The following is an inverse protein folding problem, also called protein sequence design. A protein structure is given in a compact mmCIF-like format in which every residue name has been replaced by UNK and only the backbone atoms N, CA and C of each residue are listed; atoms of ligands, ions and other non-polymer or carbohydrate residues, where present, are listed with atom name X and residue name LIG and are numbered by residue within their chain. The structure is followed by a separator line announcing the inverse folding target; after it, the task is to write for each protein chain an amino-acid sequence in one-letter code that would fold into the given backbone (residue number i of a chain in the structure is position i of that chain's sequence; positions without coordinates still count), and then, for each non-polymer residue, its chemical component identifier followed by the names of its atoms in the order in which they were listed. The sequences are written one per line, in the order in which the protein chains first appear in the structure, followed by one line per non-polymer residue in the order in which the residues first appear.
data_IF_190034203918
#
_entry.id   IF_190034203918
#
_cell.length_a   1.000
_cell.length_b   1.000
_cell.length_c   1.000
_cell.angle_alpha   90.00
_cell.angle_beta   90.00
_cell.angle_gamma   90.00
#
_symmetry.space_group_name_H-M   'P 1'
#
loop_
_entity.id
_entity.type
_entity.pdbx_description
1 polymer ?
#
# COMPACT_ATOMS: atom_id res chain seq x y z
N UNK A 1 -30.59 -33.01 26.79
CA UNK A 1 -29.82 -32.66 25.00
C UNK A 1 -29.53 -31.03 25.13
N UNK A 2 -30.74 -30.41 24.63
CA UNK A 2 -30.18 -28.90 24.15
C UNK A 2 -29.13 -27.99 25.02
N UNK A 3 -28.90 -28.11 26.43
CA UNK A 3 -27.66 -27.33 27.29
C UNK A 3 -26.51 -28.04 26.67
N UNK A 4 -26.49 -29.67 26.30
CA UNK A 4 -25.21 -30.30 25.72
C UNK A 4 -24.96 -30.01 24.18
N UNK A 5 -25.67 -29.85 23.43
CA UNK A 5 -25.71 -29.52 22.25
C UNK A 5 -25.09 -27.84 21.94
N UNK A 6 -25.62 -27.03 22.85
CA UNK A 6 -24.84 -25.83 22.54
C UNK A 6 -23.44 -25.49 23.39
N UNK A 7 -23.61 -26.00 24.32
CA UNK A 7 -22.07 -26.23 24.85
C UNK A 7 -21.06 -26.77 24.35
N UNK A 8 -21.60 -27.91 23.69
CA UNK A 8 -20.56 -28.54 22.29
C UNK A 8 -20.84 -27.70 21.50
N UNK A 9 -21.15 -27.09 21.04
CA UNK A 9 -21.73 -26.33 19.56
C UNK A 9 -20.31 -24.75 19.78
N UNK A 10 -20.85 -24.44 21.34
CA UNK A 10 -19.16 -23.34 21.67
C UNK A 10 -18.38 -23.72 21.94
N UNK A 11 -17.94 -25.05 22.53
CA UNK A 11 -16.65 -25.42 22.86
C UNK A 11 -16.45 -25.91 21.58
N UNK A 12 -16.68 -26.39 20.41
CA UNK A 12 -16.58 -26.55 19.33
C UNK A 12 -15.89 -25.36 18.13
N UNK A 13 -16.68 -24.40 18.67
CA UNK A 13 -16.28 -23.14 17.79
C UNK A 13 -15.04 -22.53 18.56
N UNK A 14 -14.96 -22.75 19.69
CA UNK A 14 -14.11 -22.05 20.39
C UNK A 14 -12.39 -22.65 20.15
N UNK A 15 -12.91 -24.73 19.75
CA UNK A 15 -11.70 -25.48 19.24
C UNK A 15 -11.10 -25.59 17.68
N UNK A 16 -12.27 -24.88 17.15
CA UNK A 16 -12.26 -24.39 15.75
C UNK A 16 -11.15 -22.97 15.90
N UNK A 17 -11.96 -21.94 16.31
CA UNK A 17 -11.21 -20.71 16.38
C UNK A 17 -9.69 -21.02 16.90
N UNK A 18 -9.44 -21.12 17.71
CA UNK A 18 -8.11 -21.64 18.70
C UNK A 18 -7.21 -22.80 17.64
N UNK A 19 -7.42 -23.50 17.34
CA UNK A 19 -6.62 -24.85 16.14
C UNK A 19 -6.44 -23.66 14.95
N UNK A 20 -7.45 -22.84 14.24
CA UNK A 20 -7.09 -21.56 13.67
C UNK A 20 -6.14 -20.89 13.62
N UNK A 21 -6.51 -20.47 14.41
CA UNK A 21 -5.17 -19.26 15.28
C UNK A 21 -3.55 -20.23 15.33
N UNK A 22 -3.88 -21.08 16.10
CA UNK A 22 -2.77 -21.98 16.21
C UNK A 22 -1.83 -22.39 14.93
N UNK A 23 -3.13 -23.09 13.95
CA UNK A 23 -2.46 -23.16 12.73
C UNK A 23 -1.78 -22.14 12.19
N UNK A 24 -2.07 -20.75 12.15
CA UNK A 24 -1.44 -20.35 11.78
C UNK A 24 -0.09 -19.25 12.42
N UNK A 25 -0.43 -19.32 13.71
CA UNK A 25 0.38 -18.98 14.54
C UNK A 25 1.94 -20.23 14.32
N UNK A 26 1.60 -21.38 13.94
CA UNK A 26 2.44 -22.00 13.38
C UNK A 26 3.28 -22.12 11.80
N UNK A 27 2.43 -21.30 11.62
CA UNK A 27 2.49 -21.64 10.47
C UNK A 27 3.62 -19.70 9.95
N UNK A 28 3.20 -18.82 11.15
CA UNK A 28 3.95 -17.39 11.00
C UNK A 28 5.39 -17.45 11.59
N UNK A 29 5.55 -18.91 12.45
CA UNK A 29 7.02 -19.19 12.79
C UNK A 29 8.21 -19.68 12.07
N UNK A 30 7.28 -19.93 10.74
CA UNK A 30 8.62 -20.58 9.51
C UNK A 30 8.56 -19.70 8.34
N UNK A 31 7.78 -18.46 7.86
CA UNK A 31 8.01 -17.84 6.56
C UNK A 31 8.39 -15.97 6.86
N UNK A 32 7.98 -15.56 8.57
CA UNK A 32 8.43 -14.39 9.22
C UNK A 32 6.56 -13.77 8.83
N UNK A 33 6.28 -12.78 9.88
CA UNK A 33 4.82 -12.56 10.21
C UNK A 33 4.63 -11.48 9.34
N UNK A 34 3.60 -10.75 7.98
CA UNK A 34 3.27 -10.01 7.84
C UNK A 34 2.15 -9.44 8.73
N UNK A 35 2.44 -8.03 8.96
CA UNK A 35 1.46 -6.97 9.44
C UNK A 35 -0.10 -7.34 9.23
N UNK A 36 -0.37 -7.67 8.22
CA UNK A 36 -2.07 -8.34 8.11
C UNK A 36 -2.14 -9.51 9.42
N UNK A 37 -0.91 -10.26 8.99
CA UNK A 37 -1.27 -11.53 9.99
C UNK A 37 -1.27 -11.28 11.40
N UNK A 38 -0.64 -10.31 11.75
CA UNK A 38 -0.86 -9.97 13.26
C UNK A 38 -1.91 -9.23 13.93
N UNK A 39 -2.05 -7.93 13.08
CA UNK A 39 -3.63 -7.19 13.40
C UNK A 39 -4.66 -8.42 13.05
N UNK A 40 -4.55 -9.11 12.37
CA UNK A 40 -5.36 -10.38 11.97
C UNK A 40 -5.55 -11.14 13.28
N UNK A 41 -4.48 -11.92 14.10
CA UNK A 41 -4.26 -12.54 15.17
C UNK A 41 -4.68 -11.69 16.07
N UNK A 42 -4.36 -10.60 16.71
CA UNK A 42 -4.64 -10.05 17.67
C UNK A 42 -6.07 -9.27 17.75
N UNK A 43 -6.78 -8.80 16.62
CA UNK A 43 -8.32 -8.28 16.80
C UNK A 43 -9.02 -9.78 17.34
N UNK A 44 -8.50 -10.66 16.31
CA UNK A 44 -10.07 -11.80 16.21
C UNK A 44 -9.43 -13.12 17.37
N UNK A 45 -8.32 -12.43 18.28
CA UNK A 45 -7.51 -13.02 20.12
C UNK A 45 -8.92 -11.82 20.62
N UNK A 46 -9.06 -10.64 20.52
CA UNK A 46 -9.56 -9.94 21.38
C UNK A 46 -10.83 -10.00 21.51
N UNK A 47 -11.60 -9.77 20.33
CA UNK A 47 -13.22 -10.64 19.86
C UNK A 47 -13.34 -11.83 20.64
N UNK A 48 -13.05 -12.93 20.28
CA UNK A 48 -12.72 -14.09 20.92
C UNK A 48 -13.08 -14.15 22.43
N UNK A 49 -12.04 -13.61 22.90
CA UNK A 49 -12.02 -13.52 24.51
C UNK A 49 -13.31 -12.31 25.06
N UNK A 50 -13.40 -11.72 24.10
CA UNK A 50 -14.65 -10.49 24.30
C UNK A 50 -15.85 -11.80 24.04
N UNK A 51 -16.26 -12.12 23.33
CA UNK A 51 -17.31 -12.98 23.12
C UNK A 51 -17.49 -13.70 24.51
N UNK A 52 -16.21 -15.32 24.34
CA UNK A 52 -16.64 -15.95 26.11
C UNK A 52 -17.05 -15.45 27.05
N UNK A 53 -16.51 -14.08 27.71
CA UNK A 53 -16.59 -13.37 28.93
C UNK A 53 -17.89 -13.25 28.80
N UNK A 54 -18.65 -12.46 27.93
CA UNK A 54 -19.99 -12.53 27.72
C UNK A 54 -20.47 -13.48 28.06
N UNK A 55 -20.80 -14.68 27.34
CA UNK A 55 -21.29 -15.65 27.36
C UNK A 55 -20.87 -16.26 28.75
N UNK A 56 -20.03 -16.39 29.67
CA UNK A 56 -20.22 -16.41 30.92
C UNK A 56 -20.60 -15.76 31.84
N UNK A 57 -20.66 -13.96 31.62
CA UNK A 57 -21.32 -13.37 32.47
C UNK A 57 -22.60 -13.14 32.22
N UNK A 58 -23.68 -13.41 30.86
CA UNK A 58 -24.92 -13.94 30.79
C UNK A 58 -25.56 -15.04 31.77
N UNK A 59 -24.40 -16.18 31.86
CA UNK A 59 -25.47 -17.27 32.09
C UNK A 59 -25.08 -17.51 33.84
N UNK A 60 -24.26 -16.61 34.42
CA UNK A 60 -24.00 -16.21 35.78
C UNK A 60 -25.21 -15.37 36.02
N UNK A 61 -25.58 -14.44 35.27
CA UNK A 61 -26.63 -13.24 35.47
C UNK A 61 -28.23 -13.91 35.63
N UNK A 62 -28.11 -14.92 34.41
CA UNK A 62 -29.90 -15.70 34.09
C UNK A 62 -29.54 -16.80 35.65
N UNK A 63 -28.75 -17.53 36.22
CA UNK A 63 -28.77 -18.37 37.09
C UNK A 63 -28.73 -17.27 38.47
N UNK A 64 -28.33 -16.35 38.75
CA UNK A 64 -28.80 -15.94 39.88
C UNK A 64 -30.06 -14.96 39.96
N UNK A 65 -30.72 -14.75 38.82
CA UNK A 65 -31.99 -14.13 38.21
C UNK A 65 -33.13 -15.85 38.76
N UNK A 66 -32.93 -16.52 38.16
CA UNK A 66 -33.71 -17.96 38.45
C UNK A 66 -33.53 -18.21 39.76
N UNK A 67 -32.40 -18.46 40.82
CA UNK A 67 -32.68 -18.66 42.27
C UNK A 67 -33.45 -17.66 42.90
N UNK A 68 -33.38 -16.31 42.67
CA UNK A 68 -34.45 -14.98 42.93
C UNK A 68 -35.49 -15.20 42.94
N UNK A 69 -35.67 -15.81 42.27
CA UNK A 69 -37.39 -15.38 41.68
C UNK A 69 -37.45 -16.55 42.15
N UNK A 70 -36.94 -18.00 42.14
CA UNK A 70 -37.73 -19.67 42.22
C UNK A 70 -37.83 -19.34 44.55
N UNK A 71 -36.70 -18.52 44.87
CA UNK A 71 -37.00 -18.43 46.18
C UNK A 71 -37.70 -17.55 46.69
N UNK A 72 -38.22 -16.44 46.07
CA UNK A 72 -39.31 -15.69 46.19
C UNK A 72 -40.60 -16.37 45.90
N UNK A 73 -41.14 -17.17 45.08
CA UNK A 73 -42.25 -17.98 44.81
C UNK A 73 -42.01 -19.50 46.15
N UNK A 74 -41.12 -19.68 46.53
CA UNK A 74 -41.24 -20.63 47.40
C UNK A 74 -41.69 -19.93 48.64
N UNK A 75 -41.19 -18.99 48.83
CA UNK A 75 -41.20 -18.01 50.08
C UNK A 75 -43.08 -17.84 50.22
N UNK A 76 -43.49 -17.32 49.45
CA UNK A 76 -44.70 -16.61 49.57
C UNK A 76 -45.84 -18.31 49.26
N UNK A 77 -45.02 -19.10 49.02
CA UNK A 77 -46.10 -20.82 48.73
C UNK A 77 -45.84 -21.26 50.36
N UNK A 78 -44.72 -21.18 50.94
CA UNK A 78 -44.15 -21.79 52.32
C UNK A 78 -44.96 -20.62 53.65
N UNK A 79 -45.05 -19.46 53.09
CA UNK A 79 -46.10 -18.67 54.33
C UNK A 79 -47.57 -19.15 53.65
N UNK A 80 -47.83 -19.05 52.75
CA UNK A 80 -49.65 -19.97 52.65
C UNK A 80 -49.69 -21.10 53.17
N UNK A 81 -48.91 -21.91 52.93
CA UNK A 81 -48.97 -23.27 53.65
C UNK A 81 -48.89 -23.22 55.10
N UNK A 82 -48.07 -22.74 55.42
CA UNK A 82 -47.93 -22.28 56.84
C UNK A 82 -49.13 -21.55 57.57
N UNK A 83 -49.98 -20.89 56.84
CA UNK A 83 -50.88 -20.05 56.99
C UNK A 83 -52.06 -21.07 57.53
N UNK A 84 -52.29 -21.96 56.33
CA UNK A 84 -53.55 -23.25 55.85
C UNK A 84 -53.21 -24.16 57.25
N UNK A 85 -51.91 -24.58 57.44
CA UNK A 85 -51.67 -25.69 58.41
C UNK A 85 -51.60 -24.99 60.08
N UNK A 86 -51.79 -23.45 60.49
CA UNK A 86 -51.79 -22.89 61.76
C UNK A 86 -53.50 -23.00 61.86
N UNK A 87 -54.15 -22.66 60.70
CA UNK A 87 -55.49 -22.51 60.44
C UNK A 87 -56.18 -24.03 60.59
N UNK A 88 -55.72 -24.76 60.32
CA UNK A 88 -56.24 -26.42 60.20
C UNK A 88 -56.60 -26.60 61.96
N UNK A 89 -55.13 -26.32 62.23
CA UNK A 89 -54.48 -26.96 63.75
C UNK A 89 -54.98 -26.04 64.61
N UNK A 90 -55.79 -24.58 64.09
CA UNK A 90 -56.72 -23.75 65.63
C UNK A 90 -58.24 -24.36 65.21
N UNK A 91 -58.82 -24.59 63.96
CA UNK A 91 -60.04 -24.80 63.48
C UNK A 91 -60.41 -26.58 64.35
N UNK A 92 -59.22 -27.23 63.94
CA UNK A 92 -59.66 -28.84 64.35
C UNK A 92 -58.80 -29.49 65.54
N UNK A 93 -58.02 -28.25 65.95
CA UNK A 93 -57.43 -28.76 67.42
C UNK A 93 -56.50 -30.26 67.16
N UNK A 94 -56.10 -30.24 65.99
CA UNK A 94 -55.24 -31.27 65.26
C UNK A 94 -53.40 -31.04 65.67
N UNK A 95 -53.10 -32.07 66.21
CA UNK A 95 -51.41 -31.50 66.22
C UNK A 95 -51.06 -31.62 64.63
N UNK A 96 -49.04 -31.33 64.78
CA UNK A 96 -49.12 -31.15 63.79
C UNK A 96 -48.75 -31.88 62.34
N UNK A 97 -48.92 -33.41 63.36
CA UNK A 97 -48.50 -34.38 62.40
C UNK A 97 -50.01 -34.95 61.67
N UNK A 98 -51.27 -34.41 62.05
CA UNK A 98 -52.43 -34.46 61.36
C UNK A 98 -52.78 -33.81 60.99
N UNK A 99 -52.09 -32.51 60.50
CA UNK A 99 -52.54 -31.56 59.32
C UNK A 99 -52.57 -31.77 58.13
N UNK A 100 -53.97 -31.96 57.15
CA UNK A 100 -54.12 -32.74 55.98
C UNK A 100 -54.21 -31.45 55.09
N UNK A 101 -53.52 -29.93 55.61
CA UNK A 101 -53.23 -29.10 54.37
C UNK A 101 -52.47 -29.65 53.48
N UNK A 102 -51.51 -30.91 53.90
CA UNK A 102 -50.42 -31.47 52.86
C UNK A 102 -51.39 -32.34 51.80
N UNK A 103 -52.87 -32.82 51.88
CA UNK A 103 -53.12 -33.79 50.85
C UNK A 103 -54.73 -33.29 50.16
N UNK A 104 -54.81 -31.75 50.11
CA UNK A 104 -56.09 -31.17 49.36
C UNK A 104 -55.35 -30.17 48.35
N UNK A 105 -55.47 -30.54 46.97
CA UNK A 105 -55.21 -29.78 45.92
C UNK A 105 -54.00 -29.79 45.49
N UNK A 106 -53.14 -30.55 44.47
CA UNK A 106 -52.53 -30.85 43.04
C UNK A 106 -52.24 -31.47 42.65
N UNK A 107 -53.63 -32.15 41.94
CA UNK A 107 -53.26 -33.07 40.52
C UNK A 107 -52.71 -31.60 39.07
N UNK A 108 -51.65 -31.89 39.55
CA UNK A 108 -50.90 -31.07 38.10
C UNK A 108 -49.48 -31.67 38.09
N UNK A 109 -48.62 -31.39 37.14
CA UNK A 109 -47.40 -32.12 36.50
C UNK A 109 -46.06 -31.39 37.51
N UNK A 110 -46.41 -30.54 38.48
CA UNK A 110 -45.10 -29.97 38.89
C UNK A 110 -45.75 -30.00 40.36
N UNK A 111 -45.22 -31.62 40.93
CA UNK A 111 -45.43 -32.02 42.32
C UNK A 111 -44.65 -31.21 42.99
N UNK A 112 -45.29 -30.61 43.87
CA UNK A 112 -44.73 -29.59 45.04
C UNK A 112 -43.94 -30.48 46.08
N UNK A 113 -43.33 -29.95 46.02
CA UNK A 113 -41.89 -30.68 47.16
C UNK A 113 -41.76 -29.96 48.35
N UNK A 114 -42.84 -30.31 49.74
CA UNK A 114 -43.26 -29.70 50.69
C UNK A 114 -42.73 -30.90 52.09
N UNK A 115 -42.27 -30.03 53.02
CA UNK A 115 -41.78 -30.75 54.47
C UNK A 115 -42.61 -29.84 55.45
N UNK A 116 -43.67 -30.66 56.20
CA UNK A 116 -43.46 -30.14 57.70
C UNK A 116 -42.56 -30.84 58.31
N UNK A 117 -41.97 -29.61 59.38
CA UNK A 117 -40.81 -29.93 60.36
C UNK A 117 -41.71 -29.70 61.61
N UNK A 118 -41.41 -30.60 62.97
CA UNK A 118 -41.20 -30.27 64.36
C UNK A 118 -40.65 -28.64 64.51
N UNK A 119 -40.81 -28.20 65.47
CA UNK A 119 -39.86 -27.04 66.43
C UNK A 119 -38.29 -27.31 66.50
N UNK A 120 -37.92 -28.72 66.61
CA UNK A 120 -36.64 -28.93 66.72
C UNK A 120 -36.32 -29.04 64.77
N UNK A 121 -36.82 -28.42 63.78
CA UNK A 121 -36.24 -29.07 62.82
C UNK A 121 -36.44 -30.47 62.02
N UNK A 122 -36.91 -31.54 62.73
CA UNK A 122 -37.00 -32.84 61.89
C UNK A 122 -38.22 -32.77 61.23
N UNK A 123 -38.50 -33.43 60.31
CA UNK A 123 -39.23 -33.76 59.23
C UNK A 123 -39.71 -34.84 59.42
N UNK A 124 -41.56 -34.10 60.07
CA UNK A 124 -42.70 -35.17 60.17
C UNK A 124 -43.38 -35.42 59.05
N UNK A 125 -43.51 -35.06 58.23
CA UNK A 125 -43.69 -35.24 56.82
C UNK A 125 -43.47 -34.67 55.55
N UNK A 126 -42.66 -35.29 54.29
CA UNK A 126 -42.38 -34.49 53.19
C UNK A 126 -43.02 -35.30 52.19
N UNK A 127 -43.45 -34.42 50.98
CA UNK A 127 -43.70 -34.88 49.97
C UNK A 127 -42.61 -34.23 48.75
N UNK A 128 -42.11 -34.94 47.55
CA UNK A 128 -41.38 -34.38 46.57
C UNK A 128 -39.91 -34.75 46.88
N UNK A 129 -38.92 -33.75 46.06
CA UNK A 129 -37.49 -33.51 46.54
C UNK A 129 -37.59 -33.85 47.57
N UNK A 130 -35.96 -33.84 48.17
CA UNK A 130 -35.26 -33.33 49.48
C UNK A 130 -34.28 -31.94 49.05
N UNK A 131 -34.24 -31.26 49.97
CA UNK A 131 -33.20 -30.23 50.12
C UNK A 131 -32.05 -30.63 49.97
N UNK A 132 -31.55 -29.35 49.17
CA UNK A 132 -29.99 -29.39 48.62
C UNK A 132 -29.55 -30.23 47.52
N UNK A 133 -30.58 -30.89 46.43
CA UNK A 133 -30.84 -31.54 45.20
C UNK A 133 -30.00 -30.10 44.16
N UNK A 134 -28.91 -30.63 43.39
CA UNK A 134 -28.57 -29.31 42.26
C UNK A 134 -29.77 -28.81 41.36
N UNK A 135 -29.84 -27.56 41.49
CA UNK A 135 -30.52 -26.84 40.64
C UNK A 135 -31.93 -26.66 41.65
N UNK A 136 -32.19 -26.87 42.75
CA UNK A 136 -33.61 -26.57 43.84
C UNK A 136 -32.44 -25.11 44.69
N UNK A 137 -34.49 -24.50 45.21
CA UNK A 137 -33.85 -23.74 46.03
C UNK A 137 -35.36 -24.39 47.11
N UNK A 138 -34.67 -23.80 48.45
CA UNK A 138 -35.93 -24.07 49.34
C UNK A 138 -35.97 -22.95 50.52
N UNK A 139 -37.36 -23.08 50.66
CA UNK A 139 -37.30 -22.05 51.96
C UNK A 139 -38.27 -22.52 53.11
N UNK A 140 -37.95 -22.16 54.62
CA UNK A 140 -38.82 -22.42 55.32
C UNK A 140 -39.82 -21.79 55.71
N UNK A 141 -41.09 -21.52 56.27
CA UNK A 141 -41.65 -20.96 56.96
C UNK A 141 -42.19 -21.49 58.25
N UNK A 142 -42.64 -20.80 59.35
CA UNK A 142 -42.55 -21.32 60.80
C UNK A 142 -44.47 -21.27 60.90
N UNK A 143 -44.97 -22.20 61.61
CA UNK A 143 -46.48 -22.21 61.58
C UNK A 143 -46.21 -21.95 62.95
N UNK A 144 -47.52 -20.62 63.10
CA UNK A 144 -47.53 -20.14 64.50
C UNK A 144 -48.92 -20.28 64.71
N UNK A 145 -49.59 -21.11 65.88
CA UNK A 145 -50.61 -21.48 66.44
C UNK A 145 -50.65 -20.12 67.35
N UNK A 146 -51.99 -19.47 67.59
CA UNK A 146 -52.03 -18.65 68.65
C UNK A 146 -51.05 -17.60 69.12
N UNK A 147 -49.96 -17.35 68.43
CA UNK A 147 -48.67 -16.48 68.98
C UNK A 147 -47.55 -17.40 69.52
N UNK A 148 -47.52 -18.94 69.15
CA UNK A 148 -46.84 -19.80 69.56
C UNK A 148 -46.48 -20.58 68.14
N UNK A 149 -45.11 -20.40 67.94
CA UNK A 149 -44.19 -21.81 66.90
C UNK A 149 -44.59 -23.07 67.09
N UNK A 150 -45.46 -23.60 66.59
CA UNK A 150 -45.51 -24.75 66.54
C UNK A 150 -45.16 -26.06 65.48
N UNK A 151 -44.28 -25.41 64.30
CA UNK A 151 -43.70 -25.98 63.40
C UNK A 151 -43.09 -25.24 62.22
N UNK A 152 -42.83 -26.04 60.74
CA UNK A 152 -42.62 -24.97 59.92
C UNK A 152 -42.85 -25.79 58.69
N UNK A 153 -43.16 -25.03 57.59
CA UNK A 153 -43.28 -25.82 56.33
C UNK A 153 -42.05 -25.40 55.25
N UNK A 154 -41.76 -26.58 54.80
CA UNK A 154 -40.12 -26.11 54.42
C UNK A 154 -40.88 -26.52 52.65
N UNK A 155 -40.88 -25.78 52.11
CA UNK A 155 -41.47 -25.75 50.32
C UNK A 155 -40.24 -25.42 49.29
N UNK A 156 -39.77 -26.63 48.43
CA UNK A 156 -38.78 -27.19 47.80
C UNK A 156 -39.05 -26.43 45.83
N UNK A 157 -38.44 -25.99 45.21
CA UNK A 157 -38.59 -25.57 44.11
C UNK A 157 -37.82 -26.03 43.07
N UNK A 158 -37.62 -26.41 41.96
CA UNK A 158 -36.53 -26.70 40.98
C UNK A 158 -36.54 -25.02 40.44
N UNK A 159 -35.20 -24.86 40.20
CA UNK A 159 -34.66 -23.49 39.60
C UNK A 159 -35.32 -23.93 37.78
N UNK A 160 -35.28 -25.02 37.26
CA UNK A 160 -35.41 -25.28 36.32
C UNK A 160 -36.32 -24.55 35.85
N UNK A 161 -36.57 -23.71 35.05
CA UNK A 161 -37.25 -22.64 34.24
C UNK A 161 -35.79 -22.11 33.51
N UNK A 162 -34.42 -22.30 33.64
CA UNK A 162 -33.27 -21.86 33.12
C UNK A 162 -33.43 -22.89 32.11
N UNK A 163 -33.91 -23.55 31.59
CA UNK A 163 -33.81 -23.97 30.18
C UNK A 163 -34.32 -23.28 29.03
N UNK A 164 -35.76 -22.92 29.45
CA UNK A 164 -36.43 -21.95 28.47
C UNK A 164 -36.07 -20.45 28.42
N UNK A 165 -35.35 -20.03 29.60
CA UNK A 165 -34.49 -18.63 29.70
C UNK A 165 -33.45 -18.56 28.88
N UNK A 166 -32.39 -20.21 29.17
CA UNK A 166 -31.35 -19.94 27.73
C UNK A 166 -31.84 -20.29 26.57
N UNK A 167 -32.95 -20.96 26.39
CA UNK A 167 -33.30 -21.06 24.89
C UNK A 167 -33.41 -19.63 24.55
N UNK A 168 -33.80 -18.58 24.77
CA UNK A 168 -34.55 -17.07 24.56
C UNK A 168 -33.28 -16.69 24.09
N UNK A 169 -32.29 -16.70 25.57
CA UNK A 169 -31.07 -15.98 25.54
C UNK A 169 -29.98 -16.19 24.38
N UNK A 170 -30.02 -17.59 24.02
CA UNK A 170 -28.49 -17.84 23.35
C UNK A 170 -28.64 -17.74 21.85
N UNK A 171 -30.10 -17.40 21.10
CA UNK A 171 -29.92 -17.06 19.80
C UNK A 171 -29.39 -15.31 19.57
N UNK A 172 -30.13 -14.54 20.46
CA UNK A 172 -28.77 -13.11 20.54
C UNK A 172 -27.83 -12.86 20.94
N UNK A 173 -27.20 -14.01 21.59
CA UNK A 173 -26.01 -14.32 22.03
C UNK A 173 -24.91 -14.52 20.43
N UNK A 174 -25.52 -15.59 19.96
CA UNK A 174 -25.37 -15.80 18.70
C UNK A 174 -25.15 -15.26 17.50
N UNK A 175 -25.87 -14.65 17.37
CA UNK A 175 -26.47 -13.29 16.36
C UNK A 175 -25.11 -12.34 17.15
N UNK A 176 -24.92 -11.14 18.08
CA UNK A 176 -24.02 -10.67 17.94
C UNK A 176 -22.76 -11.23 17.97
N UNK A 177 -22.63 -12.28 18.62
CA UNK A 177 -20.71 -12.78 18.30
C UNK A 177 -20.58 -12.98 16.71
N UNK A 178 -21.31 -13.61 16.28
CA UNK A 178 -20.96 -13.75 14.69
C UNK A 178 -21.10 -12.48 13.80
N UNK A 179 -21.68 -11.24 14.34
CA UNK A 179 -22.02 -9.86 13.65
C UNK A 179 -20.45 -9.23 14.03
N UNK A 180 -20.18 -9.39 15.37
CA UNK A 180 -18.70 -8.91 15.67
C UNK A 180 -17.30 -9.96 14.93
N UNK A 181 -17.54 -11.26 15.11
CA UNK A 181 -16.55 -11.96 13.84
C UNK A 181 -16.37 -11.81 12.81
N UNK A 182 -17.96 -11.31 12.20
CA UNK A 182 -17.64 -10.77 10.78
C UNK A 182 -16.79 -9.65 10.33
N UNK A 183 -17.90 -8.38 11.25
CA UNK A 183 -17.11 -7.12 11.01
C UNK A 183 -15.90 -7.10 11.47
N UNK A 184 -15.01 -8.05 12.32
CA UNK A 184 -13.38 -7.88 12.66
C UNK A 184 -12.91 -8.70 11.19
N UNK A 185 -13.60 -10.10 10.87
CA UNK A 185 -12.65 -10.31 9.72
C UNK A 185 -12.70 -9.30 8.34
N UNK A 186 -13.85 -8.23 8.47
CA UNK A 186 -13.89 -7.45 6.94
C UNK A 186 -13.22 -6.97 7.74
N UNK A 187 -12.83 -6.17 8.85
CA UNK A 187 -12.35 -5.01 9.37
C UNK A 187 -9.96 -5.10 9.24
N UNK A 188 -9.96 -6.50 8.95
CA UNK A 188 -8.53 -6.90 9.06
C UNK A 188 -8.27 -7.28 7.83
N UNK A 189 -9.27 -7.83 6.88
CA UNK A 189 -9.21 -7.95 5.39
C UNK A 189 -8.93 -6.41 4.59
N UNK A 190 -9.88 -5.46 5.04
CA UNK A 190 -9.70 -4.01 4.21
C UNK A 190 -8.38 -3.28 4.98
N UNK A 191 -7.90 -3.41 6.38
CA UNK A 191 -6.49 -3.09 6.34
C UNK A 191 -5.45 -4.17 5.70
N UNK A 192 -5.42 -5.11 5.78
CA UNK A 192 -4.55 -5.77 5.37
C UNK A 192 -4.51 -5.17 3.46
N UNK A 193 -5.42 -4.98 2.51
CA UNK A 193 -5.41 -5.30 1.52
C UNK A 193 -5.22 -2.81 1.19
N UNK A 194 -5.46 -2.26 2.33
CA UNK A 194 -5.66 -1.00 1.94
C UNK A 194 -3.90 -0.79 2.77
N UNK A 195 -3.68 -0.98 3.22
CA UNK A 195 -2.24 -0.87 4.36
C UNK A 195 -1.33 -1.65 4.33
N UNK A 196 -1.59 -2.49 4.64
CA UNK A 196 -0.18 -3.38 4.69
C UNK A 196 0.64 -4.03 3.59
N UNK A 197 -0.43 -4.43 2.44
CA UNK A 197 0.30 -5.06 1.23
C UNK A 197 0.93 -3.76 0.51
N UNK A 198 0.32 -1.97 0.41
CA UNK A 198 1.22 -1.30 0.03
C UNK A 198 2.32 -0.91 0.16
N UNK A 199 2.69 -1.59 1.82
CA UNK A 199 4.17 -0.73 2.38
C UNK A 199 4.88 -2.23 2.15
N UNK A 200 4.34 -3.54 2.35
CA UNK A 200 5.08 -4.47 1.94
C UNK A 200 5.74 -4.05 0.70
N UNK A 201 5.06 -3.83 -0.37
CA UNK A 201 5.23 -3.74 -1.86
C UNK A 201 6.74 -2.62 -1.79
N UNK A 202 6.45 -1.44 -1.04
CA UNK A 202 7.18 -0.08 -1.16
C UNK A 202 8.73 -0.36 -0.20
N UNK A 203 8.81 -1.44 0.62
CA UNK A 203 9.79 -2.31 1.38
C UNK A 203 10.30 -2.75 0.05
N UNK A 204 9.57 -3.87 -0.42
CA UNK A 204 10.45 -4.61 -1.74
C UNK A 204 11.30 -3.72 -2.36
N UNK A 205 9.80 -2.89 -2.76
CA UNK A 205 10.77 -1.62 -4.14
C UNK A 205 11.95 -1.39 -3.10
N UNK A 206 11.83 -0.31 -2.22
CA UNK A 206 13.05 0.19 -1.84
C UNK A 206 14.31 -0.60 -1.35
N UNK A 207 14.45 -1.91 -1.23
CA UNK A 207 15.87 -2.86 -1.52
C UNK A 207 15.87 -2.86 -2.84
N UNK A 208 15.27 -3.50 -3.70
CA UNK A 208 15.81 -3.45 -5.40
C UNK A 208 15.90 -2.10 -5.69
N UNK A 209 15.30 -1.08 -5.18
CA UNK A 209 16.42 0.40 -5.81
C UNK A 209 17.85 0.44 -5.20
N UNK A 210 17.76 0.09 -3.34
CA UNK A 210 19.27 -0.07 -2.86
C UNK A 210 20.39 -0.49 -3.68
N UNK A 211 20.00 -1.60 -4.50
CA UNK A 211 20.51 -3.17 -4.98
C UNK A 211 20.21 -2.38 -6.66
N UNK A 212 20.30 -1.34 -6.32
CA UNK A 212 20.49 -0.74 -8.14
C UNK A 212 19.52 -1.70 -9.31
N UNK A 213 18.77 -2.43 -8.97
CA UNK A 213 17.91 -3.25 -10.08
C UNK A 213 16.47 -2.87 -10.18
N UNK A 214 16.21 -1.54 -9.87
CA UNK A 214 14.99 -1.10 -10.39
C UNK A 214 15.49 0.13 -10.63
N UNK A 215 14.53 0.97 -11.49
CA UNK A 215 14.10 1.84 -12.03
C UNK A 215 13.52 3.21 -12.50
N UNK A 216 11.84 2.04 -12.40
CA UNK A 216 10.75 2.28 -12.30
C UNK A 216 10.15 3.07 -11.46
N UNK A 217 9.26 4.08 -11.66
CA UNK A 217 8.23 4.60 -10.41
C UNK A 217 7.69 3.89 -9.56
N UNK A 218 7.69 4.14 -8.39
CA UNK A 218 7.30 2.67 -7.41
C UNK A 218 5.45 2.71 -7.36
N UNK A 219 5.08 1.63 -7.09
CA UNK A 219 3.80 1.33 -7.05
C UNK A 219 2.78 2.38 -6.35
N UNK A 220 1.21 2.64 -7.31
CA UNK A 220 0.48 3.48 -6.61
C UNK A 220 -0.32 3.03 -5.20
N UNK A 221 -0.29 4.06 -4.56
CA UNK A 221 -0.48 4.08 -2.91
C UNK A 221 -1.82 4.45 -2.44
N UNK A 222 -2.66 4.18 -2.47
CA UNK A 222 -3.64 4.74 -1.91
C UNK A 222 -3.67 5.08 -0.12
N UNK A 223 -4.27 5.98 0.96
CA UNK A 223 -3.97 6.87 2.16
C UNK A 223 -2.51 7.79 1.98
N UNK A 224 -3.26 8.64 2.71
CA UNK A 224 -2.27 9.98 2.70
C UNK A 224 -1.01 9.77 3.24
N UNK A 225 -0.67 8.67 4.49
CA UNK A 225 0.09 8.11 4.51
C UNK A 225 1.34 7.60 4.23
N UNK A 226 0.79 6.56 3.38
CA UNK A 226 1.05 5.55 2.56
C UNK A 226 1.71 6.25 1.56
N UNK A 227 0.75 7.00 0.55
CA UNK A 227 0.95 8.19 -0.30
C UNK A 227 2.30 9.05 -0.11
N UNK A 228 2.66 9.97 1.08
CA UNK A 228 3.80 10.49 1.81
C UNK A 228 4.63 9.69 1.80
N UNK A 229 4.44 8.54 2.33
CA UNK A 229 5.82 7.23 2.24
C UNK A 229 6.68 6.97 0.76
N UNK A 230 5.28 6.75 -0.42
CA UNK A 230 5.78 6.70 -1.20
C UNK A 230 6.44 8.18 -2.25
N UNK A 231 6.22 9.05 -2.02
CA UNK A 231 6.67 10.27 -2.24
C UNK A 231 8.33 10.26 -1.79
N UNK A 232 8.46 9.98 -0.62
CA UNK A 232 9.70 9.87 0.33
C UNK A 232 10.74 9.07 -0.56
N UNK A 233 10.28 7.69 -0.49
CA UNK A 233 10.70 6.81 -1.13
C UNK A 233 11.24 7.36 -3.25
N UNK A 234 10.42 7.87 -3.67
CA UNK A 234 10.68 8.05 -4.50
C UNK A 234 11.97 9.17 -4.74
N UNK A 235 11.83 10.12 -3.84
CA UNK A 235 12.90 11.08 -3.91
C UNK A 235 13.97 11.01 -3.78
N UNK A 236 14.31 9.63 -2.55
CA UNK A 236 15.59 9.18 -2.16
C UNK A 236 16.23 8.35 -3.91
N UNK A 237 15.10 7.49 -4.33
CA UNK A 237 15.64 7.19 -5.71
C UNK A 237 16.09 7.95 -6.32
N UNK A 238 15.55 8.91 -7.02
CA UNK A 238 15.93 9.93 -7.96
C UNK A 238 17.25 10.91 -7.45
N UNK A 239 17.53 10.87 -6.09
CA UNK A 239 19.01 10.89 -5.67
C UNK A 239 19.95 10.07 -5.44
N UNK A 240 19.70 8.95 -5.64
CA UNK A 240 20.47 7.63 -5.73
C UNK A 240 20.75 7.10 -7.41
N UNK A 241 19.80 7.92 -7.73
CA UNK A 241 20.14 7.66 -9.41
C UNK A 241 21.53 8.93 -9.93
N UNK A 242 21.48 9.46 -9.23
CA UNK A 242 22.42 10.71 -9.59
C UNK A 242 23.45 10.52 -9.40
N UNK A 243 24.09 9.13 -8.46
CA UNK A 243 25.36 9.25 -8.08
C UNK A 243 25.83 8.92 -8.86
N UNK A 244 25.89 7.65 -9.69
CA UNK A 244 26.62 7.12 -10.71
C UNK A 244 27.47 8.42 -12.01
N UNK A 245 25.51 8.58 -11.76
CA UNK A 245 25.60 9.58 -13.31
C UNK A 245 26.81 10.57 -12.74
N UNK A 246 26.94 11.69 -11.98
CA UNK A 246 28.11 12.15 -11.66
C UNK A 246 29.48 11.79 -11.75
N UNK A 247 29.54 10.43 -11.24
CA UNK A 247 30.77 10.23 -11.36
C UNK A 247 31.40 9.72 -12.77
N UNK A 248 30.75 9.28 -13.85
CA UNK A 248 30.60 8.55 -15.05
C UNK A 248 30.93 10.34 -15.46
N UNK A 249 29.94 11.45 -15.53
CA UNK A 249 30.43 12.47 -16.17
C UNK A 249 31.60 13.02 -15.86
N UNK A 250 32.05 13.00 -14.39
CA UNK A 250 33.33 13.30 -14.48
C UNK A 250 34.52 13.63 -14.92
N UNK A 251 34.47 11.79 -15.34
CA UNK A 251 35.69 10.76 -16.24
C UNK A 251 35.39 11.13 -16.94
N UNK A 252 34.19 11.26 -17.90
CA UNK A 252 34.59 11.16 -19.48
C UNK A 252 34.97 12.64 -19.75
N UNK A 253 34.26 13.60 -18.57
CA UNK A 253 34.58 15.18 -19.15
C UNK A 253 36.21 15.48 -18.78
N UNK A 254 36.76 15.02 -18.09
CA UNK A 254 38.23 14.58 -17.36
C UNK A 254 39.15 14.44 -18.56
N UNK A 255 38.18 13.47 -19.43
CA UNK A 255 38.98 12.99 -20.54
C UNK A 255 38.75 13.68 -21.61
N UNK A 256 37.73 14.40 -22.11
CA UNK A 256 37.36 15.10 -23.38
C UNK A 256 38.02 16.89 -22.87
N UNK A 257 38.48 16.72 -21.53
CA UNK A 257 39.12 18.03 -21.54
C UNK A 257 40.81 17.95 -21.30
N UNK A 258 41.44 16.70 -20.92
CA UNK A 258 42.77 16.44 -21.37
C UNK A 258 43.74 16.59 -22.58
N UNK A 259 42.38 16.12 -23.31
CA UNK A 259 42.91 16.24 -24.69
C UNK A 259 42.94 17.61 -25.76
N UNK A 260 42.66 18.55 -25.82
CA UNK A 260 42.73 19.77 -26.17
C UNK A 260 43.99 20.72 -25.15
N UNK A 261 43.95 20.25 -23.63
CA UNK A 261 44.84 20.37 -22.58
C UNK A 261 46.48 20.06 -23.04
N UNK A 262 46.49 18.91 -23.77
CA UNK A 262 47.74 18.25 -23.92
C UNK A 262 47.97 18.70 -25.75
N UNK A 263 47.24 18.87 -26.34
CA UNK A 263 47.47 19.85 -27.40
C UNK A 263 48.20 21.48 -27.20
N UNK A 264 47.26 21.79 -26.36
CA UNK A 264 47.91 23.40 -26.13
C UNK A 264 49.20 23.14 -25.27
N UNK A 265 49.66 22.21 -24.60
CA UNK A 265 51.02 22.47 -23.69
C UNK A 265 51.71 21.80 -25.03
N UNK A 266 51.50 20.78 -25.67
CA UNK A 266 52.59 20.01 -26.99
C UNK A 266 52.75 21.69 -27.38
N UNK A 267 51.82 22.61 -27.95
CA UNK A 267 52.06 23.31 -28.88
C UNK A 267 52.60 24.37 -28.28
N UNK A 268 52.74 24.68 -27.34
CA UNK A 268 53.22 25.56 -26.57
C UNK A 268 55.00 25.26 -26.17
N UNK A 269 55.02 24.03 -25.87
CA UNK A 269 56.33 23.32 -26.24
C UNK A 269 57.06 23.65 -27.08
N UNK A 270 56.55 23.20 -28.04
CA UNK A 270 57.60 23.31 -29.71
C UNK A 270 57.58 24.78 -29.77
N UNK A 271 56.73 25.63 -29.44
CA UNK A 271 56.80 26.91 -29.65
C UNK A 271 58.51 27.86 -28.82
N UNK A 272 58.84 26.94 -27.37
CA UNK A 272 59.53 27.60 -26.54
C UNK A 272 60.74 26.48 -27.04
N UNK A 273 60.99 25.49 -27.41
CA UNK A 273 62.15 24.64 -27.95
C UNK A 273 62.42 25.39 -29.40
N UNK A 274 62.04 26.51 -29.64
CA UNK A 274 62.58 27.17 -31.16
C UNK A 274 61.75 27.37 -32.58
N UNK A 275 61.00 26.83 -32.62
CA UNK A 275 59.82 27.40 -33.44
C UNK A 275 58.89 29.13 -33.58
N UNK A 276 59.51 29.93 -32.45
CA UNK A 276 59.84 31.18 -32.37
C UNK A 276 59.67 31.57 -33.21
N UNK A 277 61.28 31.23 -33.92
CA UNK A 277 62.51 30.98 -34.81
C UNK A 277 61.79 31.76 -36.07
N UNK A 278 61.13 30.43 -36.37
CA UNK A 278 60.23 30.83 -37.84
C UNK A 278 58.29 31.12 -37.67
N UNK A 279 58.40 32.44 -38.29
CA UNK A 279 57.27 33.27 -37.69
C UNK A 279 55.79 32.08 -38.83
N UNK A 280 55.79 31.62 -39.70
CA UNK A 280 55.22 30.62 -40.23
C UNK A 280 54.92 29.14 -39.35
N UNK A 281 56.10 28.71 -38.93
CA UNK A 281 55.30 27.56 -38.08
C UNK A 281 55.17 28.02 -36.77
N UNK A 282 55.74 29.13 -36.12
CA UNK A 282 55.13 29.93 -35.02
C UNK A 282 53.40 30.27 -34.84
N UNK A 283 53.45 30.72 -36.17
CA UNK A 283 51.86 31.12 -36.30
C UNK A 283 51.05 29.08 -36.57
N UNK A 284 51.55 28.74 -37.11
CA UNK A 284 50.50 27.36 -37.00
C UNK A 284 50.70 26.77 -35.20
N UNK A 285 51.40 26.62 -34.63
CA UNK A 285 51.11 26.44 -33.70
C UNK A 285 50.02 27.16 -32.41
N UNK A 286 50.36 28.74 -32.71
CA UNK A 286 49.36 29.31 -32.07
C UNK A 286 48.02 29.12 -32.68
N UNK A 287 47.48 29.44 -34.06
CA UNK A 287 46.65 28.54 -34.28
C UNK A 287 45.95 27.17 -33.68
N UNK A 288 46.80 26.35 -33.28
CA UNK A 288 46.72 24.84 -32.98
C UNK A 288 46.09 25.38 -31.61
N UNK A 289 46.84 26.33 -30.97
CA UNK A 289 46.36 26.55 -29.20
C UNK A 289 44.58 27.42 -29.24
N UNK A 290 44.58 28.08 -30.46
CA UNK A 290 43.50 28.86 -30.67
C UNK A 290 42.32 27.56 -30.71
N UNK A 291 42.70 27.00 -32.04
CA UNK A 291 41.52 25.63 -31.96
C UNK A 291 40.99 25.11 -30.81
N UNK A 292 41.98 24.50 -30.35
CA UNK A 292 41.81 24.04 -28.73
C UNK A 292 40.80 25.10 -27.84
N UNK A 293 41.61 25.72 -27.56
CA UNK A 293 40.81 27.09 -26.40
C UNK A 293 39.29 27.06 -26.94
N UNK A 294 39.22 27.41 -28.01
CA UNK A 294 37.99 27.39 -29.24
C UNK A 294 37.15 25.92 -28.50
N UNK A 295 37.64 24.91 -28.76
CA UNK A 295 36.71 23.53 -28.54
C UNK A 295 36.35 23.59 -27.15
N UNK A 296 37.20 23.81 -26.05
CA UNK A 296 37.35 23.79 -24.60
C UNK A 296 35.39 24.70 -23.93
N UNK A 297 35.74 26.04 -25.07
CA UNK A 297 34.96 26.90 -24.66
C UNK A 297 33.73 26.18 -25.63
N UNK A 298 33.40 25.79 -26.58
CA UNK A 298 32.25 25.20 -27.14
C UNK A 298 31.68 23.78 -26.23
N UNK A 299 32.73 23.09 -25.69
CA UNK A 299 32.48 21.98 -24.44
C UNK A 299 31.71 22.57 -23.24
N UNK A 300 32.29 23.46 -22.70
CA UNK A 300 32.04 24.22 -21.75
C UNK A 300 30.42 24.76 -21.76
N UNK A 301 30.48 25.51 -22.78
CA UNK A 301 28.91 25.77 -23.28
C UNK A 301 27.66 25.08 -23.32
N UNK A 302 27.99 23.51 -24.10
CA UNK A 302 27.21 22.63 -24.32
C UNK A 302 26.90 22.01 -23.12
N UNK A 303 28.11 21.94 -22.34
CA UNK A 303 27.49 21.65 -20.79
C UNK A 303 27.07 22.30 -19.96
N UNK A 304 27.10 23.73 -19.71
CA UNK A 304 26.69 24.56 -19.11
C UNK A 304 24.84 24.93 -19.58
N UNK A 305 25.07 24.58 -20.87
CA UNK A 305 23.72 24.23 -21.15
C UNK A 305 22.78 22.89 -20.70
N UNK A 306 23.47 21.60 -21.11
CA UNK A 306 22.60 21.16 -20.70
C UNK A 306 22.58 21.30 -19.30
N UNK A 307 23.01 21.19 -18.76
CA UNK A 307 22.73 21.32 -17.41
C UNK A 307 22.40 22.18 -16.28
N UNK A 308 21.75 23.53 -17.06
CA UNK A 308 20.88 24.05 -16.90
C UNK A 308 19.51 23.95 -17.22
N UNK A 309 19.08 23.15 -17.96
CA UNK A 309 17.96 22.36 -18.73
C UNK A 309 17.59 21.21 -17.61
N UNK A 310 18.57 20.63 -17.60
CA UNK A 310 18.40 19.34 -16.41
C UNK A 310 18.40 20.24 -14.92
N UNK A 311 18.49 21.10 -14.78
CA UNK A 311 18.05 21.79 -13.52
C UNK A 311 16.90 22.04 -13.27
N UNK A 312 17.10 23.09 -14.26
CA UNK A 312 15.61 23.85 -13.96
C UNK A 312 14.02 23.55 -15.25
N UNK A 313 14.50 22.95 -16.13
CA UNK A 313 13.89 22.65 -17.45
C UNK A 313 13.34 23.26 -17.90
N UNK A 314 11.86 23.56 -18.84
CA UNK A 314 11.88 24.76 -19.43
C UNK A 314 10.94 25.62 -18.87
N UNK A 315 12.14 26.54 -18.52
CA UNK A 315 11.46 27.79 -17.84
C UNK A 315 9.84 28.35 -18.63
N UNK A 316 10.27 28.75 -19.75
CA UNK A 316 9.28 29.77 -20.56
C UNK A 316 8.27 28.38 -21.66
N UNK A 317 7.09 27.90 -21.28
CA UNK A 317 6.78 26.83 -22.38
C UNK A 317 5.46 27.37 -22.58
N UNK A 318 6.07 27.91 -24.03
CA UNK A 318 4.53 28.76 -24.56
C UNK A 318 3.95 27.51 -26.00
N UNK A 319 2.79 28.17 -26.51
CA UNK A 319 2.16 27.14 -27.76
C UNK A 319 3.68 27.70 -28.73
N UNK A 320 4.17 26.90 -29.32
CA UNK A 320 5.07 27.11 -31.01
C UNK A 320 4.41 26.17 -31.81
N UNK A 321 4.72 27.14 -32.68
CA UNK A 321 4.76 26.03 -34.00
C UNK A 321 5.87 25.64 -34.72
N UNK A 322 5.91 23.97 -34.35
CA UNK A 322 7.15 23.51 -34.86
C UNK A 322 7.41 23.16 -36.38
N UNK A 323 6.55 24.00 -37.36
CA UNK A 323 6.73 24.07 -38.58
C UNK A 323 7.61 25.38 -38.82
N UNK A 324 7.50 26.30 -37.88
CA UNK A 324 7.83 27.63 -38.19
C UNK A 324 9.52 27.21 -37.72
N UNK A 325 9.70 26.73 -36.69
CA UNK A 325 11.09 26.64 -36.45
C UNK A 325 11.84 25.75 -36.96
N UNK A 326 11.46 24.55 -37.69
CA UNK A 326 11.83 23.64 -38.96
C UNK A 326 12.16 24.37 -39.76
N UNK A 327 11.36 25.45 -40.46
CA UNK A 327 11.99 26.55 -41.61
C UNK A 327 13.07 26.99 -41.74
N UNK A 328 13.01 27.98 -40.18
CA UNK A 328 14.20 28.48 -39.95
C UNK A 328 15.28 27.64 -40.03
N UNK A 329 15.12 26.54 -39.26
CA UNK A 329 16.01 25.48 -39.36
C UNK A 329 16.80 24.87 -40.34
N UNK A 330 15.99 24.83 -41.23
CA UNK A 330 16.39 24.15 -42.65
C UNK A 330 16.65 25.60 -43.40
N UNK A 331 16.48 26.46 -43.40
CA UNK A 331 17.52 28.25 -44.51
C UNK A 331 18.81 28.12 -43.59
N UNK A 332 18.84 28.06 -42.25
CA UNK A 332 20.17 28.21 -41.74
C UNK A 332 21.04 27.05 -42.23
N UNK A 333 20.23 26.12 -42.08
CA UNK A 333 21.64 24.59 -42.73
C UNK A 333 21.32 25.12 -44.43
N UNK A 334 20.69 25.37 -44.87
CA UNK A 334 21.10 25.84 -46.29
C UNK A 334 22.35 26.70 -46.67
N UNK A 335 22.08 27.67 -45.92
CA UNK A 335 23.16 28.69 -45.51
C UNK A 335 24.84 28.24 -45.37
N UNK A 336 24.81 27.64 -44.86
CA UNK A 336 25.75 26.66 -44.45
C UNK A 336 26.14 25.47 -45.22
N UNK A 337 25.19 25.47 -46.45
CA UNK A 337 26.37 24.85 -47.34
C UNK A 337 25.26 23.28 -47.44
N UNK A 338 24.42 23.10 -47.09
CA UNK A 338 23.18 21.93 -46.90
C UNK A 338 22.30 21.17 -47.71
N UNK A 339 22.12 20.78 -48.49
CA UNK A 339 20.96 20.39 -49.50
C UNK A 339 19.94 20.03 -48.45
N UNK A 340 18.58 20.73 -48.21
CA UNK A 340 17.46 20.28 -47.29
C UNK A 340 16.33 20.47 -47.93
N UNK A 341 15.24 19.67 -47.97
CA UNK A 341 14.00 18.99 -48.35
C UNK A 341 13.64 19.04 -47.03
N UNK A 342 12.08 19.93 -47.06
CA UNK A 342 11.48 20.01 -46.01
C UNK A 342 10.07 19.42 -46.27
N UNK A 343 9.37 18.78 -45.97
CA UNK A 343 7.91 17.95 -45.88
C UNK A 343 7.20 18.20 -44.52
N UNK A 344 6.53 19.39 -44.59
CA UNK A 344 5.73 20.05 -43.17
C UNK A 344 4.03 19.90 -43.76
N UNK A 345 3.23 19.80 -42.53
CA UNK A 345 2.02 20.10 -42.32
C UNK A 345 1.51 21.71 -42.36
N UNK A 346 0.51 22.42 -42.92
CA UNK A 346 0.13 23.80 -43.14
C UNK A 346 0.66 24.46 -41.38
N UNK A 347 0.44 23.39 -40.07
CA UNK A 347 0.53 23.82 -39.08
C UNK A 347 0.58 22.63 -37.98
N UNK A 348 2.16 23.30 -36.89
CA UNK A 348 2.15 21.34 -35.75
C UNK A 348 2.49 22.58 -34.29
N UNK A 349 1.50 22.39 -33.76
CA UNK A 349 1.77 23.61 -32.25
C UNK A 349 1.87 22.24 -31.44
N UNK A 350 2.76 22.99 -30.74
CA UNK A 350 3.35 22.41 -29.44
C UNK A 350 3.73 22.91 -28.11
N UNK A 351 3.45 22.51 -26.93
CA UNK A 351 3.82 23.11 -26.16
C UNK A 351 5.43 23.19 -25.40
N UNK A 352 6.57 24.34 -25.82
CA UNK A 352 7.66 24.62 -25.24
C UNK A 352 7.91 25.72 -25.71
N UNK A 353 9.66 25.21 -25.61
CA UNK A 353 10.30 26.75 -25.53
C UNK A 353 11.17 26.64 -26.78
N UNK A 354 10.92 27.94 -28.14
CA UNK A 354 11.28 27.87 -29.45
C UNK A 354 13.25 27.66 -29.02
N UNK A 355 13.77 28.41 -28.39
CA UNK A 355 15.26 28.39 -28.44
C UNK A 355 15.79 26.91 -28.29
N UNK A 356 15.25 26.07 -27.58
CA UNK A 356 15.51 24.47 -27.18
C UNK A 356 15.13 24.14 -28.24
N UNK A 357 13.80 23.73 -28.72
CA UNK A 357 13.57 23.16 -29.78
C UNK A 357 14.12 23.49 -31.53
N UNK A 358 14.68 24.87 -30.92
CA UNK A 358 15.30 25.70 -32.56
C UNK A 358 16.63 24.83 -32.26
N UNK A 359 17.18 24.50 -31.04
CA UNK A 359 18.44 23.96 -30.79
C UNK A 359 18.80 22.66 -31.21
N UNK A 360 17.79 21.62 -30.68
CA UNK A 360 17.14 20.46 -30.84
C UNK A 360 17.86 20.12 -32.30
N UNK A 361 16.93 21.17 -33.16
CA UNK A 361 16.60 20.49 -34.93
C UNK A 361 18.22 21.02 -35.19
N UNK A 362 18.87 22.25 -35.23
CA UNK A 362 20.30 22.38 -35.12
C UNK A 362 21.15 21.91 -35.15
N UNK A 363 21.58 20.81 -33.90
CA UNK A 363 21.98 19.83 -33.43
C UNK A 363 22.00 18.44 -34.49
N UNK A 364 20.61 17.99 -34.38
CA UNK A 364 20.29 17.10 -35.75
C UNK A 364 20.62 17.31 -37.08
N UNK A 365 20.41 18.19 -38.05
CA UNK A 365 20.82 19.02 -39.09
C UNK A 365 22.64 18.67 -38.98
N UNK A 366 23.25 19.53 -38.22
CA UNK A 366 24.13 19.67 -37.85
C UNK A 366 25.12 17.85 -37.87
N UNK A 367 24.50 17.06 -37.40
CA UNK A 367 24.66 15.72 -37.09
C UNK A 367 24.71 15.35 -38.61
N UNK A 368 23.38 15.54 -39.30
CA UNK A 368 23.19 14.99 -41.00
C UNK A 368 24.35 15.46 -41.66
N UNK A 369 24.58 16.75 -41.41
CA UNK A 369 25.46 17.18 -42.09
C UNK A 369 26.52 16.63 -42.24
N UNK A 370 27.32 16.33 -40.64
CA UNK A 370 28.65 15.94 -40.42
C UNK A 370 28.67 14.49 -40.74
N UNK A 371 28.02 13.38 -40.40
CA UNK A 371 28.10 12.11 -40.45
C UNK A 371 27.40 11.53 -41.80
N UNK A 372 26.51 12.16 -42.94
CA UNK A 372 25.68 12.07 -44.10
C UNK A 372 26.68 12.29 -45.32
N UNK A 373 26.00 11.38 -46.30
CA UNK A 373 26.31 11.49 -48.09
C UNK A 373 26.20 13.17 -48.20
N UNK A 374 27.56 13.94 -48.36
CA UNK A 374 27.16 15.50 -48.48
C UNK A 374 26.28 15.65 -50.03
N UNK A 375 26.29 14.70 -50.79
CA UNK A 375 25.67 14.78 -52.29
C UNK A 375 24.05 14.88 -52.41
N UNK A 376 23.82 13.79 -51.26
CA UNK A 376 22.69 13.50 -51.14
C UNK A 376 21.26 14.74 -49.86
N UNK A 377 20.26 15.18 -50.36
CA UNK A 377 19.72 15.97 -49.20
C UNK A 377 19.25 15.29 -47.99
N UNK A 378 19.14 15.85 -47.16
CA UNK A 378 19.28 15.89 -45.65
C UNK A 378 17.33 16.36 -45.79
N UNK A 379 16.33 15.00 -45.26
CA UNK A 379 15.08 15.37 -45.69
C UNK A 379 14.52 15.48 -43.90
N UNK A 380 13.57 16.59 -43.88
CA UNK A 380 12.70 17.29 -42.75
C UNK A 380 11.72 16.75 -43.11
N UNK A 381 11.10 15.87 -42.11
CA UNK A 381 9.24 15.19 -41.98
C UNK A 381 8.84 15.89 -40.82
N UNK A 382 7.55 16.42 -40.76
CA UNK A 382 7.08 16.51 -39.91
C UNK A 382 5.16 15.99 -39.94
N UNK A 383 5.26 15.31 -39.43
CA UNK A 383 3.33 14.69 -39.01
C UNK A 383 2.75 14.99 -37.79
N UNK A 384 1.33 14.52 -37.55
CA UNK A 384 0.88 14.62 -36.71
C UNK A 384 0.11 13.69 -36.20
N UNK A 385 -0.23 12.54 -35.23
CA UNK A 385 -0.55 11.57 -34.91
C UNK A 385 -0.85 11.09 -33.40
N UNK A 386 -2.23 11.02 -33.59
CA UNK A 386 -2.68 10.45 -31.93
C UNK A 386 -2.46 11.53 -31.36
N UNK A 387 -2.29 13.16 -31.11
CA UNK A 387 -2.01 13.67 -30.59
C UNK A 387 -0.49 14.28 -30.35
N UNK A 388 0.08 13.31 -30.92
CA UNK A 388 1.45 13.82 -30.95
C UNK A 388 1.74 14.52 -32.09
N UNK A 389 3.04 15.59 -31.62
CA UNK A 389 3.47 15.95 -33.16
C UNK A 389 5.48 15.42 -33.66
N UNK A 390 5.50 15.04 -34.38
CA UNK A 390 6.53 14.11 -34.22
C UNK A 390 7.36 14.94 -35.53
N UNK A 391 8.74 15.60 -35.26
CA UNK A 391 9.72 15.82 -36.59
C UNK A 391 11.08 14.61 -36.76
N UNK A 392 10.80 14.50 -37.78
CA UNK A 392 12.11 13.26 -38.08
C UNK A 392 13.15 13.86 -39.28
N UNK A 393 14.28 13.92 -39.08
CA UNK A 393 15.21 14.19 -39.76
C UNK A 393 16.11 13.27 -40.36
N UNK A 394 15.82 13.07 -41.33
CA UNK A 394 16.39 11.82 -42.07
C UNK A 394 17.97 11.94 -43.59
N UNK A 395 18.60 11.42 -43.33
CA UNK A 395 19.80 11.26 -44.32
C UNK A 395 20.39 10.27 -44.88
N UNK A 396 21.04 10.16 -46.02
CA UNK A 396 21.73 9.00 -46.38
C UNK A 396 23.23 8.68 -45.37
N UNK A 397 23.23 7.53 -45.06
CA UNK A 397 24.70 7.20 -44.23
C UNK A 397 24.27 5.99 -43.49
N UNK A 398 24.82 5.84 -42.90
CA UNK A 398 24.73 4.53 -41.56
C UNK A 398 25.39 4.80 -40.65
N UNK A 399 25.09 4.37 -39.21
CA UNK A 399 25.37 4.16 -37.95
C UNK A 399 26.03 2.47 -37.29
N UNK A 400 27.28 3.01 -37.50
CA UNK A 400 28.04 1.59 -36.77
C UNK A 400 27.48 0.83 -35.08
N UNK A 401 26.91 -0.64 -35.90
CA UNK A 401 26.65 -1.20 -34.62
C UNK A 401 27.51 -1.07 -33.13
N UNK A 402 28.39 -0.63 -32.86
CA UNK A 402 28.93 -0.29 -31.93
C UNK A 402 28.52 0.65 -30.75
N UNK A 403 27.97 1.58 -32.04
CA UNK A 403 27.65 2.75 -30.90
C UNK A 403 25.88 3.15 -30.99
N UNK A 404 25.26 2.07 -31.93
CA UNK A 404 24.11 2.21 -31.71
C UNK A 404 23.25 2.45 -30.67
N UNK A 405 23.77 1.29 -29.50
CA UNK A 405 23.07 1.59 -28.04
C UNK A 405 23.24 2.56 -27.47
N UNK A 406 24.10 3.83 -27.42
CA UNK A 406 24.86 4.51 -27.09
C UNK A 406 24.91 5.90 -27.33
N UNK A 407 24.48 6.14 -28.69
CA UNK A 407 24.18 7.65 -29.19
C UNK A 407 23.60 8.41 -28.48
N UNK A 408 22.77 8.17 -27.64
CA UNK A 408 21.95 9.66 -27.35
C UNK A 408 22.87 9.65 -25.77
N UNK A 409 23.78 9.05 -25.41
CA UNK A 409 24.98 9.16 -24.23
C UNK A 409 25.63 10.09 -24.42
N UNK A 410 26.06 11.52 -23.18
CA UNK A 410 26.92 11.96 -23.80
C UNK A 410 28.38 11.81 -24.22
N UNK A 411 29.22 12.35 -24.61
CA UNK A 411 30.09 11.99 -25.27
C UNK A 411 30.57 10.72 -26.45
N UNK A 412 29.62 10.45 -26.66
CA UNK A 412 29.70 9.18 -27.42
C UNK A 412 29.83 10.04 -29.34
N UNK A 413 30.92 9.81 -29.40
CA UNK A 413 31.33 10.01 -30.82
C UNK A 413 32.25 9.17 -31.90
N UNK A 414 32.21 9.07 -32.84
CA UNK A 414 33.29 8.65 -33.92
C UNK A 414 34.16 9.20 -34.05
N UNK A 415 34.35 10.94 -34.11
CA UNK A 415 35.20 11.77 -34.52
C UNK A 415 36.00 12.39 -33.19
N UNK A 416 36.30 11.70 -32.23
CA UNK A 416 36.64 12.83 -30.90
C UNK A 416 37.92 13.15 -31.65
N UNK A 417 38.51 13.06 -32.65
CA UNK A 417 40.08 13.28 -32.90
C UNK A 417 39.22 14.50 -33.76
N UNK A 418 37.92 14.40 -34.55
CA UNK A 418 37.86 15.70 -35.51
C UNK A 418 36.88 16.44 -34.86
N UNK A 419 37.06 16.69 -33.55
CA UNK A 419 36.21 17.95 -32.66
C UNK A 419 34.53 17.51 -32.85
N UNK A 420 34.48 16.14 -32.92
CA UNK A 420 32.65 16.12 -32.65
C UNK A 420 33.05 15.80 -30.67
N UNK A 421 32.07 16.52 -30.35
CA UNK A 421 32.00 16.87 -28.87
C UNK A 421 31.19 15.61 -28.01
N UNK A 422 30.10 14.84 -29.29
CA UNK A 422 29.41 13.61 -28.62
C UNK A 422 28.25 14.40 -27.66
N UNK A 423 28.08 15.47 -27.36
CA UNK A 423 26.81 15.91 -26.89
C UNK A 423 25.96 16.13 -27.36
N UNK A 424 25.72 16.50 -29.00
CA UNK A 424 24.73 16.78 -29.64
C UNK A 424 23.67 15.85 -29.31
N UNK A 425 23.49 14.88 -29.99
CA UNK A 425 22.56 13.89 -29.51
C UNK A 425 22.06 13.57 -28.01
N UNK A 426 22.76 13.93 -27.22
CA UNK A 426 22.19 13.99 -25.73
C UNK A 426 21.71 15.30 -25.31
N UNK A 427 21.89 16.52 -25.99
CA UNK A 427 21.25 17.62 -25.92
C UNK A 427 19.99 17.39 -26.44
N UNK A 428 19.95 16.72 -27.80
CA UNK A 428 18.88 16.60 -28.39
C UNK A 428 17.51 15.43 -27.63
N UNK A 429 18.14 14.86 -27.07
CA UNK A 429 17.37 13.78 -26.19
C UNK A 429 16.64 14.52 -24.94
N UNK A 430 18.13 15.35 -24.07
CA UNK A 430 17.28 15.85 -22.78
C UNK A 430 16.19 17.40 -23.25
N UNK A 431 16.39 17.83 -24.47
CA UNK A 431 15.35 18.66 -24.61
C UNK A 431 14.31 17.90 -24.91
N UNK A 432 14.19 17.40 -25.85
CA UNK A 432 12.49 16.29 -26.08
C UNK A 432 11.93 15.69 -24.47
N UNK A 433 13.20 14.96 -23.76
CA UNK A 433 12.51 14.61 -22.38
C UNK A 433 11.72 16.09 -21.68
N UNK A 434 12.86 17.03 -21.41
CA UNK A 434 12.45 18.19 -20.74
C UNK A 434 10.73 18.85 -21.42
N UNK A 435 10.22 18.60 -22.63
CA UNK A 435 9.30 19.05 -23.31
C UNK A 435 8.49 17.54 -23.09
N UNK A 436 8.65 16.67 -22.09
CA UNK A 436 7.19 15.46 -22.06
C UNK A 436 7.57 15.00 -23.62
N UNK A 437 8.48 14.70 -24.22
CA UNK A 437 8.65 14.12 -25.42
C UNK A 437 9.58 12.68 -25.00
N UNK A 438 10.47 12.32 -26.50
CA UNK A 438 11.30 11.67 -26.68
C UNK A 438 11.76 11.53 -28.01
N UNK A 439 13.55 11.12 -27.60
CA UNK A 439 13.91 11.20 -28.85
C UNK A 439 14.51 10.15 -29.35
N UNK A 440 14.66 9.56 -30.56
CA UNK A 440 15.13 8.03 -31.11
C UNK A 440 15.77 8.15 -32.42
N UNK A 441 16.33 7.12 -32.45
CA UNK A 441 16.64 6.43 -33.86
C UNK A 441 15.93 5.59 -34.46
N UNK A 442 14.91 5.86 -35.40
CA UNK A 442 14.41 4.72 -36.32
C UNK A 442 15.13 4.25 -37.48
N UNK A 443 15.94 4.98 -37.94
CA UNK A 443 16.54 4.11 -38.99
C UNK A 443 18.22 4.47 -38.70
N UNK A 444 18.91 3.01 -38.82
CA UNK A 444 20.51 3.14 -38.52
C UNK A 444 21.21 3.04 -39.75
N UNK A 445 20.99 3.04 -41.05
CA UNK A 445 21.75 2.37 -41.96
C UNK A 445 21.64 1.34 -42.17
N UNK A 446 22.65 1.02 -43.20
CA UNK A 446 22.53 1.35 -44.86
C UNK A 446 20.89 1.34 -44.97
N UNK A 447 20.70 2.02 -46.41
CA UNK A 447 21.05 3.42 -46.94
C UNK A 447 20.75 4.76 -46.37
N UNK A 448 19.66 4.84 -45.13
CA UNK A 448 19.37 6.03 -44.72
C UNK A 448 19.71 5.84 -42.77
N UNK A 449 19.49 7.07 -42.74
CA UNK A 449 19.80 7.12 -40.93
C UNK A 449 18.34 8.28 -40.56
N UNK A 450 17.63 7.53 -39.57
CA UNK A 450 16.59 8.74 -39.28
C UNK A 450 16.82 8.72 -37.86
N UNK A 451 16.31 9.80 -37.50
CA UNK A 451 16.82 10.52 -36.08
C UNK A 451 15.04 11.22 -35.69
N UNK A 452 14.05 10.53 -34.95
CA UNK A 452 13.47 11.50 -33.99
C UNK A 452 12.48 11.78 -33.29
N UNK A 453 12.19 12.70 -33.18
CA UNK A 453 11.65 13.45 -31.94
C UNK A 453 10.31 13.50 -31.78
N UNK A 454 9.48 13.15 -30.89
CA UNK A 454 8.03 13.06 -30.79
C UNK A 454 7.79 13.87 -29.72
N UNK A 455 6.56 14.70 -29.19
CA UNK A 455 6.47 16.15 -28.83
C UNK A 455 4.65 15.68 -28.00
N UNK A 456 4.14 15.60 -27.45
CA UNK A 456 2.78 16.37 -27.13
C UNK A 456 2.30 17.19 -28.04
N UNK A 457 1.04 17.10 -29.00
CA UNK A 457 0.46 18.36 -29.30
C UNK A 457 0.36 19.40 -28.37
N UNK A 458 -0.04 20.72 -28.56
CA UNK A 458 -0.35 21.86 -27.91
C UNK A 458 -2.49 21.68 -27.67
#
# INVERSE_FOLDING_TARGET
MLRLVVTAAAAISIILLVALFASRLVRARTAGMSIRMQIFIALGGIVGAFAFGLGLLVIDRVEARATLLAEGSARDEAAAFAAVAAMEMEVRGVDLAAVRALDSEAEGPAAQSIALLDPEGRVLRARGASPGEPGTVFVTAPIEVRGRRVGSVQVVKPTIVVQRMVADFAPPILVISTVLGAAAALSSFLIGRTIATPIEALTEFAVRVSEGKVRAAPPPAQGREVQRLTRAIDSMRRQIEGRPFVETFAADLSHELKNPVAAIRASAEVLTEGALDDPEEAARFVARIREAITRIEALLGELLSLARLEARGVEHAAVVDLVAIAQSAAARARERGSRVELDAPGSAAVRGDEQWLSRALDNLLDNARTHGDTAAPIRIALSRVGGQVSISIRNRGEIGRHVAGRLFRRFVTTRADRGGTGLGLAIVKAIAEAHSGSAECTHRGPPEVEFKISLPGA
#
